data_IF_637515827751
#
_entry.id   IF_637515827751
#
_cell.length_a   1.000
_cell.length_b   1.000
_cell.length_c   1.000
_cell.angle_alpha   90.00
_cell.angle_beta   90.00
_cell.angle_gamma   90.00
#
_symmetry.space_group_name_H-M   'P 1'
#
loop_
_entity.id
_entity.type
_entity.pdbx_description
1 polymer ?
#
# COMPACT_ATOMS: atom_id res chain seq x y z
N UNK A 1 40.33 35.88 36.38
CA UNK A 1 40.10 35.76 35.26
C UNK A 1 38.49 34.66 35.24
N UNK A 2 37.55 35.46 34.94
CA UNK A 2 36.10 34.63 34.91
C UNK A 2 35.58 35.08 33.52
N UNK A 3 35.88 33.86 32.94
CA UNK A 3 35.33 33.43 31.44
C UNK A 3 33.78 33.42 31.15
N UNK A 4 33.33 34.48 30.71
CA UNK A 4 31.67 34.48 30.64
C UNK A 4 31.61 33.53 29.19
N UNK A 5 31.62 32.74 29.10
CA UNK A 5 30.36 32.07 28.36
C UNK A 5 28.84 32.45 27.47
N UNK A 6 29.15 33.57 26.89
CA UNK A 6 28.01 33.60 25.52
C UNK A 6 27.35 32.15 25.09
N UNK A 7 25.92 31.79 25.87
CA UNK A 7 25.53 30.77 25.11
C UNK A 7 24.86 31.39 23.49
N UNK A 8 25.34 30.90 22.65
CA UNK A 8 24.71 31.63 21.37
C UNK A 8 23.33 30.64 20.88
N UNK A 9 22.54 30.99 21.25
CA UNK A 9 21.09 29.80 20.64
C UNK A 9 21.17 30.39 19.33
N UNK A 10 21.15 29.23 18.51
CA UNK A 10 21.43 29.52 17.32
C UNK A 10 19.47 28.95 16.85
N UNK A 11 18.26 29.57 16.41
CA UNK A 11 17.43 29.48 16.09
C UNK A 11 16.73 28.47 14.71
N UNK A 12 16.48 27.10 15.84
CA UNK A 12 15.96 25.37 14.95
C UNK A 12 14.89 26.22 14.26
N UNK A 13 15.97 25.85 12.99
CA UNK A 13 14.68 26.05 11.40
C UNK A 13 13.78 24.77 11.86
N UNK A 14 12.45 24.79 12.48
CA UNK A 14 11.42 24.08 12.10
C UNK A 14 11.31 24.01 10.82
N UNK A 15 11.45 23.68 9.72
CA UNK A 15 11.22 23.01 7.95
C UNK A 15 9.92 22.69 8.51
N UNK A 16 8.99 23.57 8.71
CA UNK A 16 7.18 23.35 8.69
C UNK A 16 7.04 22.31 7.39
N UNK A 17 6.93 21.73 6.78
CA UNK A 17 6.51 20.88 5.42
C UNK A 17 5.18 21.25 5.69
N UNK A 18 4.49 22.87 5.02
CA UNK A 18 3.56 22.86 4.44
C UNK A 18 2.83 21.66 3.88
N UNK A 19 2.26 21.09 3.91
CA UNK A 19 1.51 20.25 2.78
C UNK A 19 0.49 21.68 2.10
N UNK A 20 0.70 21.10 0.46
CA UNK A 20 0.12 22.01 0.02
C UNK A 20 -1.83 21.37 0.01
N UNK A 21 -2.20 22.37 0.34
CA UNK A 21 -3.82 21.98 0.51
C UNK A 21 -4.55 21.26 -0.41
N UNK A 22 -5.21 20.38 -0.52
CA UNK A 22 -6.24 19.25 -1.74
C UNK A 22 -7.30 19.78 -1.98
N UNK A 23 -6.86 19.94 -3.34
CA UNK A 23 -8.56 21.01 -3.95
C UNK A 23 -10.01 19.78 -3.98
N UNK A 24 -10.98 19.82 -2.87
CA UNK A 24 -11.80 19.40 -2.56
C UNK A 24 -12.86 18.87 -4.38
N UNK A 25 -12.90 18.07 -4.54
CA UNK A 25 -13.51 17.65 -5.77
C UNK A 25 -14.67 16.20 -5.90
N UNK A 26 -15.49 16.08 -6.54
CA UNK A 26 -16.16 14.70 -6.62
C UNK A 26 -15.63 13.31 -7.34
N UNK A 27 -15.87 12.59 -7.27
CA UNK A 27 -15.21 11.42 -7.96
C UNK A 27 -14.54 12.06 -9.33
N UNK A 28 -13.74 11.04 -9.72
CA UNK A 28 -12.67 10.23 -10.98
C UNK A 28 -13.59 9.17 -11.41
N UNK A 29 -13.74 9.23 -12.99
CA UNK A 29 -14.51 7.76 -13.27
C UNK A 29 -13.74 7.94 -14.91
N UNK A 30 -12.37 7.11 -14.76
CA UNK A 30 -12.36 6.56 -16.22
C UNK A 30 -12.56 5.35 -16.74
N UNK A 31 -13.27 5.58 -17.72
CA UNK A 31 -13.65 4.32 -17.79
C UNK A 31 -12.97 3.19 -19.47
N UNK A 32 -12.54 4.65 -19.93
CA UNK A 32 -11.74 4.33 -21.40
C UNK A 32 -10.66 5.32 -21.45
N UNK A 33 -10.02 4.94 -22.65
CA UNK A 33 -9.04 6.16 -22.92
C UNK A 33 -8.90 7.70 -23.32
N UNK A 34 -10.92 7.74 -23.67
CA UNK A 34 -11.33 8.42 -23.97
C UNK A 34 -11.68 9.82 -22.68
N UNK A 35 -11.86 9.09 -21.73
CA UNK A 35 -12.31 9.93 -20.84
C UNK A 35 -11.09 10.32 -19.41
N UNK A 36 -9.87 9.92 -20.17
CA UNK A 36 -8.71 11.27 -19.82
C UNK A 36 -8.55 12.90 -20.52
N UNK A 37 -9.63 13.93 -18.99
CA UNK A 37 -9.86 15.23 -19.62
C UNK A 37 -9.61 15.39 -18.35
N UNK A 38 -9.44 17.12 -18.64
CA UNK A 38 -9.23 17.91 -17.30
C UNK A 38 -10.45 17.60 -16.30
N UNK A 39 -11.82 17.52 -16.79
CA UNK A 39 -12.92 17.52 -16.37
C UNK A 39 -13.09 16.15 -15.81
N UNK A 40 -12.57 15.13 -16.27
CA UNK A 40 -12.00 14.05 -15.38
C UNK A 40 -11.15 14.06 -14.41
N UNK A 41 -10.38 14.81 -14.32
CA UNK A 41 -9.34 15.36 -13.04
C UNK A 41 -8.16 14.89 -13.56
N UNK A 42 -7.44 14.33 -14.46
CA UNK A 42 -6.69 14.68 -15.08
C UNK A 42 -5.65 16.06 -15.41
N UNK A 43 -4.49 16.22 -14.64
CA UNK A 43 -3.49 17.44 -14.68
C UNK A 43 -2.89 17.63 -15.32
N UNK A 44 -2.25 16.57 -16.24
CA UNK A 44 -1.42 16.61 -17.01
C UNK A 44 -0.71 15.38 -17.16
N UNK A 45 0.09 15.50 -18.17
CA UNK A 45 0.75 14.50 -18.92
C UNK A 45 -0.31 13.57 -20.45
N UNK A 46 0.58 13.12 -21.15
CA UNK A 46 -0.04 12.41 -22.45
C UNK A 46 -0.46 11.27 -22.34
N UNK A 47 -0.33 10.26 -20.99
CA UNK A 47 -1.08 9.21 -21.06
C UNK A 47 -0.07 7.61 -22.18
N UNK A 48 2.07 8.27 -21.34
CA UNK A 48 2.65 7.38 -22.28
C UNK A 48 3.43 7.08 -21.08
N UNK A 49 4.51 6.03 -21.30
CA UNK A 49 5.69 5.23 -20.76
C UNK A 49 6.21 6.60 -19.66
N UNK A 50 6.54 7.52 -20.49
CA UNK A 50 7.75 8.54 -19.77
C UNK A 50 6.82 9.40 -19.49
N UNK A 51 5.58 9.51 -19.96
CA UNK A 51 4.91 10.64 -19.36
C UNK A 51 2.82 10.28 -19.14
N UNK A 52 2.86 10.17 -18.10
CA UNK A 52 1.77 9.50 -17.82
C UNK A 52 0.83 10.31 -17.56
N UNK A 53 -0.47 9.79 -17.46
CA UNK A 53 -2.00 10.81 -17.00
C UNK A 53 -1.49 10.90 -15.82
N UNK A 54 -1.79 12.13 -15.74
CA UNK A 54 -1.50 12.62 -13.66
C UNK A 54 -2.89 13.21 -13.31
N UNK A 55 -3.58 12.05 -11.85
CA UNK A 55 -4.17 12.60 -11.17
C UNK A 55 -3.60 13.16 -10.18
N UNK A 56 -3.81 14.37 -9.29
CA UNK A 56 -3.13 14.73 -8.69
C UNK A 56 -4.02 16.08 -7.35
N UNK A 57 -2.83 16.13 -6.32
CA UNK A 57 -3.55 17.43 -5.05
C UNK A 57 -4.65 17.47 -4.76
N UNK A 58 -5.79 16.43 -4.67
CA UNK A 58 -7.04 16.08 -4.93
C UNK A 58 -7.48 15.70 -3.57
N UNK A 59 -8.72 16.29 -2.81
CA UNK A 59 -9.62 15.39 -2.03
C UNK A 59 -11.11 15.14 -2.47
N UNK A 60 -11.14 14.21 -2.50
CA UNK A 60 -12.26 13.48 -2.54
C UNK A 60 -13.50 12.76 -1.28
N UNK A 61 -14.42 13.13 -1.04
CA UNK A 61 -15.46 12.88 -0.08
C UNK A 61 -16.33 12.48 -1.15
N UNK A 62 -16.10 11.15 -1.17
CA UNK A 62 -17.14 10.02 -2.25
C UNK A 62 -18.67 10.37 -1.60
N UNK A 63 -18.88 10.55 -0.62
CA UNK A 63 -20.60 10.89 0.18
C UNK A 63 -21.16 9.57 -0.20
N UNK A 64 -20.70 8.03 -0.28
CA UNK A 64 -21.21 7.12 -0.03
C UNK A 64 -21.49 6.99 -2.11
N UNK A 65 -20.62 7.58 -2.56
CA UNK A 65 -20.92 7.40 -3.67
C UNK A 65 -19.52 5.75 -4.34
N UNK A 66 -20.19 4.97 -5.25
CA UNK A 66 -19.44 3.87 -5.29
C UNK A 66 -18.02 3.97 -5.34
N UNK A 67 -17.68 4.44 -6.32
CA UNK A 67 -15.75 4.98 -6.32
C UNK A 67 -15.45 6.25 -5.62
N UNK A 68 -14.11 6.32 -5.35
CA UNK A 68 -13.67 7.58 -4.94
C UNK A 68 -12.69 8.00 -6.15
N UNK A 69 -11.90 6.92 -7.30
CA UNK A 69 -11.41 7.38 -8.46
C UNK A 69 -11.60 5.62 -8.83
N UNK A 70 -12.32 5.44 -10.04
CA UNK A 70 -12.25 4.09 -10.82
C UNK A 70 -11.05 4.37 -11.69
N UNK A 71 -10.43 3.89 -12.29
CA UNK A 71 -9.60 3.66 -13.67
C UNK A 71 -9.97 2.08 -14.07
N UNK A 72 -10.59 2.34 -15.44
CA UNK A 72 -10.94 1.46 -15.90
C UNK A 72 -10.90 0.97 -17.59
N UNK A 73 -10.65 -0.18 -18.13
CA UNK A 73 -10.39 -0.49 -19.35
C UNK A 73 -9.34 0.47 -20.42
N UNK A 74 -7.90 1.06 -19.92
CA UNK A 74 -7.37 1.63 -20.07
C UNK A 74 -5.72 0.79 -19.95
N UNK A 75 -4.88 0.84 -21.25
CA UNK A 75 -3.45 0.86 -20.74
C UNK A 75 -2.72 1.69 -21.02
N UNK A 76 -3.28 2.85 -21.19
CA UNK A 76 -2.27 4.25 -21.09
C UNK A 76 -1.91 4.42 -19.38
N UNK A 77 -0.36 4.66 -19.23
CA UNK A 77 -0.04 4.78 -18.27
C UNK A 77 -0.34 5.87 -17.26
N UNK A 78 -0.91 5.88 -15.90
CA UNK A 78 -1.64 6.96 -15.15
C UNK A 78 -1.00 6.33 -14.01
N UNK A 79 -0.69 7.81 -13.67
CA UNK A 79 -0.30 8.37 -11.65
C UNK A 79 -1.35 9.16 -11.47
N UNK A 80 -1.59 8.36 -9.86
CA UNK A 80 -2.92 9.02 -9.13
C UNK A 80 -1.63 9.50 -8.04
N UNK A 81 -1.56 10.54 -7.57
CA UNK A 81 -0.76 11.12 -6.56
C UNK A 81 -1.08 11.93 -5.42
N UNK A 82 -0.53 12.04 -4.31
CA UNK A 82 -1.24 13.28 -3.16
C UNK A 82 -2.45 13.31 -3.18
N UNK A 83 -3.53 12.42 -3.26
CA UNK A 83 -4.78 12.12 -3.02
C UNK A 83 -5.49 11.74 -1.82
N UNK A 84 -6.31 12.64 -1.30
CA UNK A 84 -6.89 11.66 0.18
C UNK A 84 -8.64 11.12 -0.13
N UNK A 85 -9.07 10.13 -0.32
CA UNK A 85 -10.18 9.57 -0.43
C UNK A 85 -10.87 9.28 0.69
N UNK A 86 -12.16 9.52 1.24
CA UNK A 86 -12.85 9.15 1.70
C UNK A 86 -14.19 8.34 1.74
N UNK A 87 -14.68 7.76 2.36
CA UNK A 87 -16.46 7.63 2.47
C UNK A 87 -16.69 6.72 1.03
N UNK A 88 -16.71 6.44 0.36
CA UNK A 88 -16.28 5.44 -1.26
C UNK A 88 -17.04 3.92 -0.42
N UNK A 89 -18.48 3.85 -1.38
CA UNK A 89 -18.92 2.18 -1.04
C UNK A 89 -18.64 1.14 -1.32
N UNK A 90 -17.95 0.89 -2.57
CA UNK A 90 -17.60 -0.32 -3.05
C UNK A 90 -16.24 0.21 -3.22
N UNK A 91 -14.98 0.64 -3.41
CA UNK A 91 -13.94 1.15 -3.31
C UNK A 91 -13.22 2.50 -2.97
N UNK A 92 -12.35 3.08 -2.66
CA UNK A 92 -11.55 4.04 -2.42
C UNK A 92 -10.58 4.65 -3.60
N UNK A 93 -9.62 3.68 -4.48
CA UNK A 93 -9.49 3.65 -5.70
C UNK A 93 -9.54 2.24 -6.22
N UNK A 94 -10.77 1.86 -7.07
CA UNK A 94 -10.69 0.90 -8.41
C UNK A 94 -9.68 0.61 -9.36
N UNK A 95 -9.18 -0.05 -9.93
CA UNK A 95 -8.29 -0.33 -10.91
C UNK A 95 -9.02 -1.58 -11.66
N UNK A 96 -9.16 -1.39 -12.54
CA UNK A 96 -10.17 -2.68 -13.78
C UNK A 96 -9.73 -2.92 -14.52
N UNK A 97 -9.05 -3.88 -15.44
CA UNK A 97 -8.99 -4.51 -16.52
C UNK A 97 -8.07 -3.01 -17.52
N UNK A 98 -6.54 -2.90 -16.07
CA UNK A 98 -6.13 -1.68 -16.85
C UNK A 98 -4.68 -2.26 -16.37
N UNK A 99 -4.00 -1.25 -17.16
CA UNK A 99 -2.37 -1.42 -16.88
C UNK A 99 -1.35 -0.30 -16.92
N UNK A 100 -0.31 -0.47 -16.18
CA UNK A 100 0.60 0.76 -15.97
C UNK A 100 -0.10 1.67 -14.81
N UNK A 101 -0.01 1.70 -13.81
CA UNK A 101 -1.18 2.05 -12.76
C UNK A 101 -0.08 2.53 -11.83
N UNK A 102 0.06 3.52 -11.55
CA UNK A 102 1.37 3.77 -10.50
C UNK A 102 0.17 4.68 -9.58
N UNK A 103 0.16 4.36 -7.96
CA UNK A 103 -0.76 4.91 -6.99
C UNK A 103 0.46 5.44 -5.92
N UNK A 104 0.63 6.38 -5.77
CA UNK A 104 1.89 7.30 -4.99
C UNK A 104 0.99 8.09 -3.95
N UNK A 105 1.21 8.15 -2.30
CA UNK A 105 1.62 9.46 -1.45
C UNK A 105 0.02 9.44 -1.44
N UNK A 106 -0.88 8.53 -1.50
CA UNK A 106 -2.73 8.89 -1.03
C UNK A 106 -3.11 8.06 0.30
N UNK A 107 -3.94 8.65 0.50
CA UNK A 107 -4.76 8.48 1.92
C UNK A 107 -6.21 7.75 1.49
N UNK A 108 -6.01 6.50 1.75
CA UNK A 108 -7.63 6.35 1.72
C UNK A 108 -8.25 6.03 3.24
N UNK A 109 -9.73 6.36 3.38
CA UNK A 109 -10.31 5.87 4.89
C UNK A 109 -11.69 5.63 4.36
N UNK A 110 -12.49 4.70 5.53
CA UNK A 110 -13.79 4.46 5.91
C UNK A 110 -14.53 4.12 4.53
N UNK A 111 -13.73 3.28 3.24
CA UNK A 111 -14.10 2.72 2.42
C UNK A 111 -14.45 1.59 2.34
N UNK A 112 -15.46 0.82 1.80
CA UNK A 112 -15.75 -0.03 1.75
C UNK A 112 -14.64 -1.31 1.41
N UNK A 113 -13.50 -1.09 0.37
CA UNK A 113 -12.48 -1.66 -0.07
C UNK A 113 -11.42 -0.50 -0.03
N UNK A 114 -10.43 0.01 0.59
CA UNK A 114 -9.39 1.04 0.33
C UNK A 114 -8.95 0.95 -1.18
N UNK A 115 -7.94 0.13 -1.33
CA UNK A 115 -7.44 0.42 -2.98
C UNK A 115 -8.31 -1.55 -3.40
N UNK A 116 -8.80 -1.26 -4.81
CA UNK A 116 -9.15 -2.72 -5.02
C UNK A 116 -8.47 -3.19 -6.53
N UNK A 117 -7.53 -3.63 -6.79
CA UNK A 117 -7.42 -4.09 -8.24
C UNK A 117 -7.47 -5.47 -8.98
N UNK A 118 -8.17 -5.43 -9.83
CA UNK A 118 -9.04 -6.45 -10.65
C UNK A 118 -8.73 -6.73 -11.85
N UNK A 119 -8.29 -7.93 -12.36
CA UNK A 119 -8.10 -8.12 -13.72
C UNK A 119 -6.91 -7.15 -14.27
N UNK A 120 -6.19 -6.84 -13.92
CA UNK A 120 -4.96 -5.90 -14.23
C UNK A 120 -3.30 -5.89 -13.95
N UNK A 121 -2.87 -5.45 -14.93
CA UNK A 121 -0.87 -6.10 -14.99
C UNK A 121 -0.34 -4.98 -14.79
N UNK A 122 0.96 -5.01 -13.99
CA UNK A 122 2.29 -4.18 -14.25
C UNK A 122 1.34 -2.93 -13.27
N UNK A 123 1.03 -2.75 -11.63
CA UNK A 123 0.71 -1.52 -10.86
C UNK A 123 1.53 -1.19 -9.79
N UNK A 124 2.17 -0.50 -9.09
CA UNK A 124 2.57 -0.04 -7.98
C UNK A 124 1.70 1.19 -7.30
N UNK A 125 1.82 0.42 -5.66
CA UNK A 125 1.71 1.16 -4.83
C UNK A 125 2.27 1.95 -3.70
N UNK A 126 2.72 2.88 -3.61
CA UNK A 126 3.78 3.33 -3.08
C UNK A 126 3.55 4.51 -1.92
N UNK A 127 4.60 4.61 -0.37
CA UNK A 127 3.92 5.34 0.02
C UNK A 127 2.88 5.97 0.92
N UNK A 128 1.58 5.39 0.71
CA UNK A 128 0.29 5.50 0.71
C UNK A 128 -0.12 4.38 2.18
N UNK A 129 -1.72 5.35 2.86
CA UNK A 129 -1.90 4.97 3.95
C UNK A 129 -3.36 4.64 3.45
N UNK A 130 -3.97 3.58 4.28
CA UNK A 130 -5.25 2.53 3.92
C UNK A 130 -5.59 2.50 5.28
N UNK A 131 -6.81 2.76 5.48
CA UNK A 131 -7.50 2.56 7.24
C UNK A 131 -9.00 2.58 7.01
N UNK A 132 -9.35 2.23 7.80
CA UNK A 132 -10.38 1.73 8.69
C UNK A 132 -11.82 0.97 6.91
N UNK A 133 -10.98 0.44 6.46
CA UNK A 133 -11.76 0.04 5.51
C UNK A 133 -11.60 -1.86 5.68
N UNK A 134 -12.91 -2.26 5.52
CA UNK A 134 -13.13 -3.53 5.70
C UNK A 134 -12.11 -4.45 4.70
N UNK A 135 -12.11 -4.34 3.80
CA UNK A 135 -10.87 -4.48 2.76
C UNK A 135 -10.19 -3.51 2.34
N UNK A 136 -8.47 -4.11 2.91
CA UNK A 136 -7.77 -3.05 3.03
C UNK A 136 -7.07 -2.58 1.32
N UNK A 137 -6.51 -3.53 1.09
CA UNK A 137 -6.47 -3.84 -0.02
C UNK A 137 -6.20 -4.89 -0.83
N UNK A 138 -6.82 -4.79 -1.72
CA UNK A 138 -7.45 -6.30 -2.25
C UNK A 138 -6.80 -6.67 -3.66
N UNK A 139 -6.08 -7.55 -4.33
CA UNK A 139 -5.42 -7.79 -5.44
C UNK A 139 -6.58 -9.49 -6.10
N UNK A 140 -6.74 -8.96 -7.12
CA UNK A 140 -7.93 -10.16 -7.25
C UNK A 140 -7.72 -10.00 -9.03
N UNK A 141 -7.36 -11.47 -9.17
CA UNK A 141 -6.93 -11.94 -10.86
C UNK A 141 -6.16 -10.85 -11.83
N UNK A 142 -4.74 -11.15 -11.18
CA UNK A 142 -3.98 -9.69 -11.02
C UNK A 142 -2.39 -9.94 -11.22
N UNK A 143 -1.73 -9.68 -11.65
CA UNK A 143 -0.04 -9.76 -11.89
C UNK A 143 0.61 -8.53 -12.12
N UNK A 144 1.86 -8.60 -11.22
CA UNK A 144 3.48 -7.59 -11.40
C UNK A 144 2.38 -6.61 -10.37
N UNK A 145 1.96 -6.84 -9.49
CA UNK A 145 0.98 -5.65 -8.13
C UNK A 145 2.67 -5.53 -7.23
N UNK A 146 3.03 -4.35 -6.94
CA UNK A 146 4.13 -4.18 -5.89
C UNK A 146 3.37 -2.88 -4.90
N UNK A 147 3.02 -3.82 -3.92
CA UNK A 147 2.81 -2.64 -2.70
C UNK A 147 4.05 -2.56 -2.05
N UNK A 148 4.62 -1.63 -2.19
CA UNK A 148 5.56 -0.65 -1.31
C UNK A 148 5.74 0.22 -0.38
N UNK A 149 6.22 0.49 0.57
CA UNK A 149 6.13 1.12 2.00
C UNK A 149 4.57 1.60 2.10
N UNK A 150 3.41 0.71 1.89
CA UNK A 150 2.35 1.08 2.87
C UNK A 150 1.96 1.02 4.02
N UNK A 151 0.85 1.74 4.45
CA UNK A 151 0.78 1.64 5.65
C UNK A 151 -0.88 1.22 5.65
N UNK A 152 -1.05 -0.32 5.94
CA UNK A 152 -2.56 -0.58 5.87
C UNK A 152 -3.19 -0.59 7.76
N UNK A 153 -4.10 0.06 8.04
CA UNK A 153 -4.23 0.14 9.45
C UNK A 153 -5.67 -0.49 9.62
N UNK A 154 -6.12 -1.06 10.56
CA UNK A 154 -7.57 -1.31 11.60
C UNK A 154 -8.46 -2.06 10.56
N UNK A 155 -8.56 -2.68 9.38
CA UNK A 155 -9.26 -3.62 8.42
C UNK A 155 -9.67 -4.66 8.87
N UNK A 156 -10.22 -5.50 8.50
CA UNK A 156 -11.13 -7.02 8.79
C UNK A 156 -9.84 -7.24 7.67
N UNK A 157 -9.57 -7.26 6.85
CA UNK A 157 -8.44 -7.65 6.19
C UNK A 157 -7.54 -6.71 5.09
N UNK A 158 -6.29 -6.66 5.81
CA UNK A 158 -5.18 -5.91 5.29
C UNK A 158 -4.94 -5.71 3.93
N UNK A 159 -4.39 -6.75 4.03
CA UNK A 159 -3.47 -7.27 2.48
C UNK A 159 -4.45 -8.69 1.95
N UNK A 160 -5.18 -8.59 0.84
CA UNK A 160 -5.15 -10.05 -0.15
C UNK A 160 -5.12 -10.23 -0.91
N UNK A 161 -4.56 -11.05 -1.50
CA UNK A 161 -4.07 -11.77 -2.69
C UNK A 161 -5.01 -12.39 -2.87
N UNK A 162 -5.59 -12.89 -3.57
CA UNK A 162 -6.62 -14.13 -4.52
C UNK A 162 -6.31 -14.30 -6.00
N UNK A 163 -6.15 -15.05 -6.68
CA UNK A 163 -5.72 -15.52 -8.03
C UNK A 163 -4.64 -14.40 -8.75
N UNK A 164 -4.16 -13.68 -7.51
CA UNK A 164 -2.68 -13.18 -7.84
C UNK A 164 -1.24 -13.81 -8.51
N UNK A 165 -0.75 -13.07 -9.19
CA UNK A 165 0.47 -13.53 -9.73
C UNK A 165 2.07 -12.68 -9.84
N UNK A 166 2.87 -13.09 -9.50
CA UNK A 166 4.53 -12.65 -9.65
C UNK A 166 4.03 -10.89 -9.15
N UNK A 167 3.42 -11.26 -8.07
CA UNK A 167 3.12 -9.75 -7.10
C UNK A 167 4.26 -9.70 -5.46
N UNK A 168 4.13 -8.23 -5.35
CA UNK A 168 5.15 -8.35 -4.06
C UNK A 168 3.91 -7.54 -2.86
N UNK A 169 4.52 -7.81 -1.37
CA UNK A 169 4.16 -6.80 -0.42
C UNK A 169 5.62 -6.76 0.01
N UNK A 170 6.23 -5.31 0.00
CA UNK A 170 7.80 -5.28 0.88
C UNK A 170 7.42 -4.06 1.36
N UNK A 171 8.48 -3.92 2.64
CA UNK A 171 8.79 -2.33 3.29
C UNK A 171 7.49 -1.72 4.30
N UNK A 172 6.22 -2.83 4.38
CA UNK A 172 5.07 -2.07 4.19
C UNK A 172 5.04 -2.40 5.97
N UNK A 173 3.79 -1.98 6.64
CA UNK A 173 3.09 -2.33 7.66
C UNK A 173 1.55 -2.19 7.61
N UNK A 174 1.55 -3.53 8.21
CA UNK A 174 0.11 -4.39 8.63
C UNK A 174 -0.30 -4.24 9.74
N UNK A 175 -1.08 -3.46 10.63
CA UNK A 175 -1.65 -3.09 11.36
C UNK A 175 -2.85 -3.09 11.66
N UNK A 176 -2.81 -4.17 13.38
CA UNK A 176 -4.24 -4.23 13.98
C UNK A 176 -5.40 -4.37 13.10
N UNK A 177 -5.80 -5.10 11.95
CA UNK A 177 -5.98 -5.58 11.55
C UNK A 177 -6.87 -7.33 11.97
N UNK A 178 -7.91 -7.58 11.38
CA UNK A 178 -8.50 -8.65 11.87
C UNK A 178 -7.71 -10.57 11.57
N UNK A 179 -7.49 -9.69 9.75
CA UNK A 179 -6.66 -10.99 8.98
C UNK A 179 -5.38 -9.85 8.62
N UNK A 180 -4.64 -9.96 8.82
CA UNK A 180 -3.03 -9.11 8.22
C UNK A 180 -2.86 -9.72 6.96
N UNK A 181 -2.46 -10.40 6.55
CA UNK A 181 -1.92 -10.85 5.09
C UNK A 181 -2.81 -12.21 4.74
N UNK A 182 -3.93 -11.96 3.48
CA UNK A 182 -4.26 -13.19 3.11
C UNK A 182 -3.62 -13.42 2.07
N UNK A 183 -3.04 -15.18 1.26
CA UNK A 183 -2.90 -15.33 0.37
C UNK A 183 -3.89 -16.51 0.00
N UNK A 184 -4.33 -16.75 -1.19
CA UNK A 184 -5.92 -17.66 -1.56
C UNK A 184 -5.73 -17.42 -2.33
N UNK A 185 -6.55 -19.17 -3.64
CA UNK A 185 -7.32 -19.20 -4.40
C UNK A 185 -5.69 -19.24 -5.43
N UNK A 186 -5.43 -19.61 -5.00
CA UNK A 186 -4.25 -20.18 -6.11
C UNK A 186 -3.41 -19.49 -7.42
N UNK A 187 -2.65 -18.19 -6.18
CA UNK A 187 -1.80 -17.20 -6.45
C UNK A 187 -0.22 -18.10 -6.49
N UNK A 188 0.43 -17.63 -7.32
CA UNK A 188 1.67 -17.59 -8.04
C UNK A 188 2.61 -16.54 -7.39
N UNK A 189 4.14 -17.21 -7.01
CA UNK A 189 4.89 -16.18 -6.90
C UNK A 189 4.40 -14.65 -6.84
N UNK A 190 3.99 -14.93 -5.01
CA UNK A 190 3.84 -13.73 -4.39
C UNK A 190 4.94 -13.56 -3.42
N UNK A 191 5.39 -12.39 -2.98
CA UNK A 191 6.86 -12.76 -1.93
C UNK A 191 6.20 -11.53 -1.09
N UNK A 192 6.49 -12.06 -0.13
CA UNK A 192 5.94 -10.85 0.87
C UNK A 192 7.11 -10.94 2.41
N UNK A 193 7.67 -9.84 2.43
CA UNK A 193 9.31 -9.63 2.76
C UNK A 193 9.17 -8.69 3.38
N UNK A 194 9.86 -7.78 4.39
CA UNK A 194 10.53 -6.63 4.96
C UNK A 194 9.03 -5.79 5.53
N UNK A 195 8.16 -6.93 5.77
CA UNK A 195 7.32 -5.72 6.10
C UNK A 195 7.02 -6.55 7.92
N UNK A 196 6.31 -5.13 8.58
CA UNK A 196 5.49 -5.11 10.29
C UNK A 196 4.11 -5.57 10.22
N UNK A 197 4.40 -7.14 10.92
CA UNK A 197 2.68 -7.12 10.67
C UNK A 197 2.57 -6.95 12.54
N UNK A 198 1.62 -6.14 12.82
CA UNK A 198 2.01 -5.56 14.14
C UNK A 198 0.12 -5.59 14.55
N UNK A 199 -0.71 -6.51 15.83
CA UNK A 199 -1.43 -6.30 16.20
C UNK A 199 -2.95 -6.70 16.11
N UNK A 200 -2.25 -8.09 14.96
CA UNK A 200 -3.49 -8.70 13.47
C UNK A 200 -3.97 -9.81 14.81
N UNK A 201 -5.04 -10.09 14.57
CA UNK A 201 -5.93 -10.71 15.25
C UNK A 201 -5.15 -12.43 14.81
N UNK A 202 -5.40 -12.50 13.53
CA UNK A 202 -4.39 -13.27 12.61
C UNK A 202 -3.50 -12.46 12.00
N UNK A 203 -1.97 -12.84 11.95
CA UNK A 203 -0.90 -12.22 11.40
C UNK A 203 -0.96 -12.56 9.87
N UNK A 204 -1.46 -13.81 9.63
CA UNK A 204 -0.91 -14.07 8.20
C UNK A 204 -1.98 -15.66 7.80
N UNK A 205 -2.28 -15.55 6.95
CA UNK A 205 -2.63 -16.38 6.36
C UNK A 205 -2.40 -17.41 5.19
N UNK A 206 -2.49 -18.50 4.25
CA UNK A 206 -1.85 -18.88 3.17
C UNK A 206 -2.22 -20.27 3.04
N UNK A 207 -2.96 -20.23 1.63
CA UNK A 207 -3.38 -21.91 0.80
C UNK A 207 -1.91 -22.31 0.09
N UNK A 208 -1.28 -21.33 0.24
CA UNK A 208 0.10 -21.39 -1.12
C UNK A 208 0.28 -20.60 -1.58
N UNK A 209 0.98 -20.73 -2.62
CA UNK A 209 2.14 -19.33 -3.56
C UNK A 209 2.23 -18.54 -3.57
N UNK A 210 2.56 -18.09 -1.73
CA UNK A 210 3.49 -16.73 -1.76
C UNK A 210 5.27 -17.51 -0.60
N UNK A 211 6.06 -16.69 -1.66
CA UNK A 211 6.93 -16.68 -0.23
C UNK A 211 6.91 -15.33 0.79
N UNK A 212 7.63 -15.94 2.13
CA UNK A 212 7.17 -15.25 3.38
C UNK A 212 8.32 -14.48 3.48
N UNK A 213 9.53 -14.53 2.57
CA UNK A 213 10.89 -14.15 2.23
C UNK A 213 11.32 -13.77 1.49
N UNK A 214 12.17 -13.52 1.46
CA UNK A 214 13.12 -12.73 -0.16
C UNK A 214 14.29 -13.84 -0.62
N UNK A 215 14.42 -14.68 0.01
CA UNK A 215 15.71 -15.72 0.92
C UNK A 215 16.88 -14.64 1.30
N UNK A 216 17.01 -13.56 1.83
CA UNK A 216 17.55 -13.11 2.59
C UNK A 216 17.04 -12.95 4.21
N UNK A 217 16.15 -12.06 4.13
CA UNK A 217 14.93 -11.41 4.98
C UNK A 217 13.92 -11.29 4.74
N UNK A 218 12.78 -12.18 5.85
CA UNK A 218 11.64 -12.13 6.44
C UNK A 218 10.82 -10.64 6.86
N UNK A 219 10.10 -10.81 7.25
CA UNK A 219 8.64 -10.13 7.60
C UNK A 219 9.37 -10.07 9.51
N UNK A 220 8.83 -8.91 10.18
CA UNK A 220 8.58 -8.61 11.73
C UNK A 220 6.96 -9.26 12.13
N UNK A 221 7.08 -10.00 12.65
CA UNK A 221 5.63 -10.73 13.27
C UNK A 221 5.57 -10.35 14.68
N UNK A 222 4.63 -9.14 15.20
CA UNK A 222 4.50 -9.29 16.59
C UNK A 222 4.40 -10.17 17.54
N UNK A 223 4.91 -10.49 18.88
CA UNK A 223 4.64 -11.37 19.35
C UNK A 223 5.68 -12.69 19.25
N UNK A 224 6.19 -12.78 18.07
CA UNK A 224 7.31 -13.95 17.68
C UNK A 224 7.95 -13.87 18.62
N UNK A 225 8.67 -14.69 19.28
CA UNK A 225 9.81 -14.84 20.13
C UNK A 225 10.61 -15.84 20.01
N UNK A 226 11.94 -15.37 19.38
CA UNK A 226 12.80 -16.49 19.20
C UNK A 226 14.11 -16.66 19.10
N UNK A 227 15.09 -17.12 19.61
CA UNK A 227 16.50 -16.45 19.46
C UNK A 227 17.26 -16.03 18.12
N UNK A 228 18.12 -14.92 18.34
CA UNK A 228 18.92 -14.19 17.10
C UNK A 228 20.37 -14.56 17.78
N UNK A 229 20.86 -15.79 17.89
CA UNK A 229 22.26 -16.28 18.27
C UNK A 229 23.25 -15.75 17.59
N UNK A 230 23.33 -15.40 16.34
CA UNK A 230 23.96 -14.52 15.50
C UNK A 230 24.59 -13.31 15.42
N UNK A 231 22.70 -12.27 15.97
CA UNK A 231 23.12 -11.21 16.00
C UNK A 231 23.02 -10.52 15.03
N UNK A 232 22.64 -11.15 13.99
CA UNK A 232 22.41 -10.98 12.88
C UNK A 232 20.84 -10.20 12.01
N UNK A 233 20.10 -10.11 13.20
CA UNK A 233 18.91 -8.88 12.89
C UNK A 233 17.57 -10.63 12.68
N UNK A 234 17.96 -11.35 12.63
CA UNK A 234 17.33 -12.72 11.71
C UNK A 234 17.24 -13.38 13.03
N UNK A 235 16.11 -13.77 13.46
CA UNK A 235 15.59 -14.85 14.38
C UNK A 235 15.63 -15.97 13.57
N UNK A 236 16.61 -17.35 14.37
CA UNK A 236 16.90 -18.44 13.98
C UNK A 236 16.09 -19.23 14.01
N UNK A 237 14.54 -19.22 14.02
CA UNK A 237 13.46 -20.08 14.02
C UNK A 237 12.40 -19.71 12.85
N UNK A 238 12.25 -20.10 11.54
CA UNK A 238 11.00 -19.92 11.29
C UNK A 238 9.71 -19.95 11.76
N UNK A 239 9.27 -19.04 10.81
CA UNK A 239 7.78 -18.01 11.27
C UNK A 239 6.66 -19.01 10.48
N UNK A 240 6.05 -19.59 11.14
CA UNK A 240 4.68 -20.69 10.25
C UNK A 240 3.89 -19.98 9.58
N UNK A 241 3.21 -19.83 8.55
CA UNK A 241 2.40 -18.98 7.60
C UNK A 241 1.22 -19.96 7.19
N UNK A 242 0.51 -20.78 7.49
CA UNK A 242 -0.58 -21.77 6.96
C UNK A 242 0.50 -23.05 6.72
N UNK A 243 0.53 -23.09 5.16
CA UNK A 243 1.59 -24.43 4.66
C UNK A 243 2.56 -23.85 3.94
N UNK A 244 3.49 -22.13 3.99
CA UNK A 244 4.50 -21.46 4.20
C UNK A 244 4.97 -20.97 5.06
N UNK A 245 6.20 -21.12 4.84
CA UNK A 245 7.25 -20.50 6.01
C UNK A 245 8.00 -19.18 5.99
N UNK A 246 7.70 -18.32 6.77
CA UNK A 246 9.37 -16.67 6.82
C UNK A 246 10.38 -17.65 7.14
N UNK A 247 11.33 -17.82 6.56
CA UNK A 247 12.32 -18.69 7.23
C UNK A 247 13.49 -17.82 7.47
N UNK A 248 13.46 -16.57 7.33
CA UNK A 248 14.17 -15.31 7.64
C UNK A 248 13.06 -14.43 8.75
N UNK A 249 12.74 -14.35 9.37
CA UNK A 249 11.76 -13.59 10.38
C UNK A 249 12.59 -12.64 11.29
N UNK A 250 11.96 -11.03 11.18
CA UNK A 250 13.28 -9.99 11.61
C UNK A 250 12.87 -10.00 13.05
N UNK A 251 14.36 -9.99 13.38
CA UNK A 251 14.29 -9.70 15.32
C UNK A 251 13.74 -8.39 15.40
N UNK A 252 13.29 -6.99 14.66
CA UNK A 252 12.97 -6.06 14.97
C UNK A 252 11.97 -5.63 13.91
N UNK A 253 10.92 -4.40 13.99
CA UNK A 253 10.56 -3.88 12.88
C UNK A 253 11.55 -3.47 11.81
N UNK A 254 11.38 -3.28 10.71
CA UNK A 254 12.23 -2.37 9.29
C UNK A 254 12.04 -0.88 10.10
N UNK A 255 13.22 -0.53 9.66
CA UNK A 255 13.34 1.31 10.05
C UNK A 255 12.30 1.82 9.13
N UNK A 256 11.32 3.19 9.10
CA UNK A 256 10.49 3.83 8.65
C UNK A 256 11.63 5.03 7.51
#
# INVERSE_FOLDING_TARGET
MRKTLLSLMLPVLVASTAWAELVPRGPILIMSDHDFTLDNGVVGGWGILGDPFVISGIRIDAGGENYGILISATTRPVLIRDVEILGARLAGIKVQSAKNVVIENVWVRGCATGISVFLSTNLSVSASRIEECPDGVKVTFSSQVELSEVLVSRCRTGVWFTGATSSLLVGSVVERCDVGVSVELHCEGIVVARNAILGCRIPAQSEGGAAWDDGARGNYWEGFLARDDNGDGILDRPYRVGVGEDRFPLASPPER
#
